data_IF_011437741907
#
_entry.id   IF_011437741907
#
_cell.length_a   1.000
_cell.length_b   1.000
_cell.length_c   1.000
_cell.angle_alpha   90.00
_cell.angle_beta   90.00
_cell.angle_gamma   90.00
#
_symmetry.space_group_name_H-M   'P 1'
#
loop_
_entity.id
_entity.type
_entity.pdbx_description
1 polymer ?
#
# COMPACT_ATOMS: atom_id res chain seq x y z
N UNK A 1 -8.07 18.61 9.66
CA UNK A 1 -8.51 17.61 9.69
C UNK A 1 -7.80 16.95 10.59
N UNK A 2 -6.89 17.12 11.33
CA UNK A 2 -6.29 15.90 12.59
C UNK A 2 -7.38 15.42 13.86
N UNK A 3 -9.02 15.64 13.73
CA UNK A 3 -9.54 16.00 14.67
C UNK A 3 -10.99 14.91 14.15
N UNK A 4 -10.52 14.33 12.59
CA UNK A 4 -11.39 13.86 11.83
C UNK A 4 -11.37 12.70 12.53
N UNK A 5 -12.79 11.64 12.88
CA UNK A 5 -12.60 10.14 13.66
C UNK A 5 -12.87 9.60 11.76
N UNK A 6 -13.53 9.91 11.04
CA UNK A 6 -13.69 8.82 9.82
C UNK A 6 -12.22 8.44 9.35
N UNK A 7 -11.87 9.64 9.04
CA UNK A 7 -10.14 9.75 8.60
C UNK A 7 -9.39 8.86 9.46
N UNK A 8 -9.12 8.72 10.99
CA UNK A 8 -8.64 8.13 11.46
C UNK A 8 -9.47 6.42 11.08
N UNK A 9 -10.44 6.24 11.13
CA UNK A 9 -11.07 4.91 11.07
C UNK A 9 -10.55 4.49 9.47
N UNK A 10 -10.15 5.26 8.73
CA UNK A 10 -10.06 4.85 7.13
C UNK A 10 -8.37 4.62 7.39
N UNK A 11 -7.49 5.39 8.27
CA UNK A 11 -6.31 5.18 8.29
C UNK A 11 -5.87 3.45 9.00
N UNK A 12 -7.05 2.96 9.88
CA UNK A 12 -6.87 1.68 10.60
C UNK A 12 -7.32 0.73 9.39
N UNK A 13 -8.21 1.17 8.81
CA UNK A 13 -8.55 0.16 7.45
C UNK A 13 -7.58 -0.11 6.57
N UNK A 14 -6.69 1.12 6.08
CA UNK A 14 -5.80 1.08 5.21
C UNK A 14 -4.71 0.30 5.35
N UNK A 15 -3.82 0.70 6.98
CA UNK A 15 -3.01 -0.11 7.51
C UNK A 15 -2.98 -1.51 7.71
N UNK A 16 -4.39 -2.03 8.49
CA UNK A 16 -4.76 -3.20 8.03
C UNK A 16 -4.50 -4.13 6.91
N UNK A 17 -5.06 -3.48 5.89
CA UNK A 17 -4.90 -4.42 5.29
C UNK A 17 -3.70 -4.40 3.94
N UNK A 18 -2.99 -3.43 4.18
CA UNK A 18 -1.62 -3.35 3.66
C UNK A 18 -0.68 -4.47 4.84
N UNK A 19 -0.94 -4.46 6.10
CA UNK A 19 -0.20 -5.63 7.32
C UNK A 19 -0.57 -6.35 6.53
N UNK A 20 -1.78 -7.30 6.46
CA UNK A 20 -2.13 -8.17 6.20
C UNK A 20 -1.94 -8.99 4.33
N UNK A 21 -0.63 -7.55 3.76
CA UNK A 21 -0.76 -8.35 2.61
C UNK A 21 1.10 -8.24 2.68
N UNK A 22 1.79 -8.20 3.39
CA UNK A 22 3.40 -8.11 3.83
C UNK A 22 3.52 -9.28 4.56
N UNK A 23 2.20 -10.01 5.56
CA UNK A 23 2.49 -11.01 6.37
C UNK A 23 2.45 -12.02 5.04
N UNK A 24 2.02 -12.15 3.86
CA UNK A 24 2.31 -12.76 3.13
C UNK A 24 3.18 -13.11 2.46
N UNK A 25 4.51 -12.29 2.34
CA UNK A 25 5.62 -12.46 2.10
C UNK A 25 5.96 -12.50 0.59
N UNK A 26 4.82 -12.13 -0.22
CA UNK A 26 5.00 -12.70 -1.52
C UNK A 26 3.99 -12.98 -1.88
N UNK A 27 2.97 -14.28 -1.43
CA UNK A 27 1.90 -14.64 -1.60
C UNK A 27 1.01 -14.02 -1.12
N UNK A 28 0.78 -13.00 -1.74
CA UNK A 28 -0.97 -12.15 -1.46
C UNK A 28 -1.68 -11.80 -2.47
N UNK A 29 -1.74 -12.64 -3.46
CA UNK A 29 -2.18 -12.17 -4.19
C UNK A 29 -3.97 -12.68 -4.04
N UNK A 30 -4.65 -13.07 -3.08
CA UNK A 30 -5.83 -13.34 -2.80
C UNK A 30 -6.18 -12.26 -2.04
N UNK A 31 -5.49 -11.49 -1.23
CA UNK A 31 -5.68 -10.60 -0.27
C UNK A 31 -5.13 -9.12 -1.48
N UNK A 32 -4.87 -8.99 -2.22
CA UNK A 32 -4.23 -8.05 -3.48
C UNK A 32 -5.07 -8.00 -4.59
N UNK A 33 -6.14 -9.08 -5.07
CA UNK A 33 -6.93 -9.15 -5.76
C UNK A 33 -7.96 -7.91 -5.75
N UNK A 34 -8.88 -8.24 -4.19
CA UNK A 34 -9.66 -7.41 -4.20
C UNK A 34 -9.97 -5.73 -3.70
N UNK A 35 -8.34 -5.83 -3.45
CA UNK A 35 -8.05 -4.34 -3.45
C UNK A 35 -7.77 -4.09 -5.04
N UNK A 36 -7.13 -4.35 -5.56
CA UNK A 36 -6.86 -4.00 -7.04
C UNK A 36 -7.54 -3.64 -7.78
N UNK A 37 -9.02 -4.28 -7.56
CA UNK A 37 -10.48 -4.49 -8.36
C UNK A 37 -10.61 -3.15 -7.53
N UNK A 38 -11.21 -2.79 -6.56
CA UNK A 38 -11.47 -1.80 -5.90
C UNK A 38 -10.96 -0.59 -6.22
N UNK A 39 -9.99 -0.17 -6.61
CA UNK A 39 -8.86 0.56 -6.84
C UNK A 39 -8.96 1.17 -8.16
N UNK A 40 -8.92 0.46 -9.33
CA UNK A 40 -9.07 0.00 -10.10
C UNK A 40 -10.47 0.63 -10.84
N UNK A 41 -11.57 -0.35 -10.45
CA UNK A 41 -12.68 0.05 -11.13
C UNK A 41 -13.50 1.55 -10.43
N UNK A 42 -13.49 1.52 -8.97
CA UNK A 42 -14.34 2.40 -8.44
C UNK A 42 -13.88 3.38 -8.12
N UNK A 43 -12.56 3.58 -7.51
CA UNK A 43 -11.81 4.66 -6.50
C UNK A 43 -10.99 5.14 -7.81
N UNK A 44 -10.83 4.61 -8.78
CA UNK A 44 -9.93 5.00 -9.93
C UNK A 44 -8.35 5.65 -9.31
N UNK A 45 -7.71 4.62 -8.64
CA UNK A 45 -6.40 5.45 -7.86
C UNK A 45 -5.34 5.42 -8.84
N UNK A 46 -4.83 5.75 -9.49
CA UNK A 46 -3.23 5.67 -10.48
C UNK A 46 -2.32 5.25 -9.74
N UNK A 47 -1.78 4.06 -10.15
CA UNK A 47 -0.08 3.63 -9.55
C UNK A 47 1.00 4.44 -9.10
N UNK A 48 0.74 6.21 -9.39
CA UNK A 48 1.43 7.23 -9.02
C UNK A 48 1.00 7.89 -7.71
N UNK A 49 -0.39 7.61 -7.24
CA UNK A 49 -0.62 7.85 -6.11
C UNK A 49 -0.16 6.73 -4.82
N UNK A 50 -0.14 5.47 -5.95
CA UNK A 50 0.44 4.01 -4.63
C UNK A 50 1.87 4.78 -4.35
N UNK A 51 2.72 5.53 -5.14
CA UNK A 51 3.90 5.08 -4.74
C UNK A 51 4.36 6.64 -3.79
N UNK A 52 3.12 7.57 -3.96
CA UNK A 52 3.16 8.35 -2.76
C UNK A 52 2.84 8.16 -1.32
N UNK A 53 1.53 7.20 -1.14
CA UNK A 53 1.24 7.11 -0.05
C UNK A 53 2.34 5.82 0.65
N UNK A 54 3.25 5.08 -0.39
CA UNK A 54 4.28 4.38 0.00
C UNK A 54 5.42 4.79 0.59
N UNK A 55 6.20 5.85 -0.12
CA UNK A 55 6.71 7.32 0.17
C UNK A 55 6.53 7.76 1.95
N UNK A 56 4.71 8.02 2.51
CA UNK A 56 4.75 8.40 3.51
C UNK A 56 4.85 7.66 4.27
N UNK A 57 3.69 6.06 3.76
CA UNK A 57 4.65 5.19 5.06
C UNK A 57 6.04 4.85 5.33
N UNK A 58 7.29 5.27 4.47
CA UNK A 58 8.27 5.33 5.21
C UNK A 58 8.74 5.96 5.80
N UNK A 59 8.20 7.58 5.33
CA UNK A 59 8.83 8.70 6.23
C UNK A 59 8.11 8.43 7.54
N UNK A 60 6.98 8.06 8.25
CA UNK A 60 6.22 7.97 9.10
C UNK A 60 7.60 6.69 9.33
N UNK A 61 7.56 5.61 9.20
CA UNK A 61 8.20 4.44 10.29
C UNK A 61 9.70 4.99 10.85
N UNK A 62 10.31 5.94 9.67
CA UNK A 62 11.29 6.66 9.98
C UNK A 62 11.28 7.47 11.06
N UNK A 63 10.03 8.26 11.78
CA UNK A 63 10.11 9.11 12.58
C UNK A 63 9.45 8.39 13.91
N UNK A 64 9.05 6.88 13.90
CA UNK A 64 8.18 6.66 14.74
C UNK A 64 9.25 5.34 15.31
N UNK A 65 9.79 4.82 14.76
CA UNK A 65 10.66 3.66 14.91
C UNK A 65 11.82 3.87 14.48
N UNK A 66 12.55 3.52 16.01
CA UNK A 66 14.42 3.20 16.38
C UNK A 66 14.59 2.42 15.55
N UNK A 67 14.00 1.51 15.24
CA UNK A 67 14.48 -0.26 14.63
C UNK A 67 14.29 -0.08 13.05
N UNK A 68 13.51 1.09 12.48
CA UNK A 68 13.45 1.50 10.86
C UNK A 68 15.40 2.00 10.09
N UNK A 69 16.53 1.02 10.68
CA UNK A 69 17.38 1.71 10.25
C UNK A 69 17.65 1.50 8.65
N UNK A 70 18.84 1.67 7.73
CA UNK A 70 18.68 1.77 6.39
C UNK A 70 18.57 0.31 5.79
N UNK A 71 18.86 -1.15 6.17
CA UNK A 71 18.47 -2.25 5.64
C UNK A 71 16.92 -2.64 6.07
N UNK A 72 15.98 -1.89 6.89
CA UNK A 72 15.14 -2.49 7.31
C UNK A 72 13.88 -1.34 6.42
N UNK A 73 14.76 -0.25 5.55
CA UNK A 73 13.95 0.89 5.08
C UNK A 73 14.09 0.62 3.84
N UNK A 74 15.40 -0.32 3.51
CA UNK A 74 16.05 -0.73 1.65
C UNK A 74 14.77 -1.87 1.44
N UNK A 75 14.12 -3.03 3.05
CA UNK A 75 13.96 -3.99 2.45
C UNK A 75 11.94 -3.71 2.44
N UNK A 76 12.02 -2.65 3.33
CA UNK A 76 10.40 -1.84 3.40
C UNK A 76 10.39 -1.60 1.88
N UNK A 77 10.95 -0.64 1.30
CA UNK A 77 10.80 -0.28 -0.25
C UNK A 77 10.67 -1.15 -0.75
N UNK A 78 11.26 -2.51 -1.08
CA UNK A 78 11.07 -3.19 -2.07
C UNK A 78 9.77 -3.89 -2.02
N UNK A 79 9.18 -4.55 -0.46
CA UNK A 79 8.26 -4.91 -0.55
C UNK A 79 6.86 -3.74 -0.74
N UNK A 80 7.36 -2.54 -0.72
CA UNK A 80 5.96 -1.79 -1.55
C UNK A 80 6.39 -1.57 -2.70
N UNK A 81 7.29 -1.50 -3.46
CA UNK A 81 7.68 -2.07 -4.73
C UNK A 81 6.92 -3.13 -5.41
N UNK A 82 7.35 -3.99 -4.98
CA UNK A 82 6.44 -5.56 -5.05
C UNK A 82 5.17 -5.21 -4.97
N UNK A 83 4.12 -4.77 -4.13
CA UNK A 83 3.15 -4.39 -3.91
C UNK A 83 2.67 -3.90 -4.82
N UNK A 84 3.41 -2.14 -5.36
CA UNK A 84 2.74 -1.61 -6.65
C UNK A 84 3.25 -2.04 -8.01
N UNK A 85 3.57 -3.32 -8.11
CA UNK A 85 4.06 -4.14 -9.50
C UNK A 85 3.08 -4.43 -9.82
N UNK A 86 2.54 -5.14 -8.63
CA UNK A 86 1.81 -6.59 -8.09
C UNK A 86 0.03 -5.77 -8.51
N UNK A 87 -0.30 -4.82 -8.10
CA UNK A 87 -1.40 -3.87 -8.27
C UNK A 87 -1.50 -3.23 -9.56
N UNK A 88 0.04 -3.19 -10.43
CA UNK A 88 -0.40 -2.48 -11.62
C UNK A 88 -0.54 -3.46 -12.51
N UNK A 89 0.15 -4.75 -12.46
CA UNK A 89 -0.17 -5.98 -13.13
C UNK A 89 -1.71 -6.01 -12.59
N UNK A 90 -2.26 -6.33 -11.91
CA UNK A 90 -4.00 -6.35 -11.80
C UNK A 90 -4.38 -4.89 -12.54
N UNK A 91 -4.58 -4.04 -12.26
CA UNK A 91 -5.28 -3.24 -12.68
C UNK A 91 -5.15 -3.56 -14.02
N UNK A 92 -3.84 -3.95 -14.75
CA UNK A 92 -4.28 -4.28 -16.74
C UNK A 92 -5.43 -5.47 -16.97
N UNK A 93 -5.46 -6.59 -15.86
CA UNK A 93 -6.18 -7.45 -15.86
C UNK A 93 -7.98 -7.16 -15.95
N UNK A 94 -7.91 -5.78 -14.76
CA UNK A 94 -9.35 -4.72 -14.57
C UNK A 94 -9.30 -4.30 -16.00
N UNK A 95 -8.25 -3.85 -16.82
CA UNK A 95 -8.83 -2.83 -18.07
C UNK A 95 -8.53 -1.47 -17.73
N UNK A 96 -7.64 -0.93 -16.37
CA UNK A 96 -7.42 0.36 -15.83
C UNK A 96 -5.88 0.49 -16.01
N UNK A 97 -5.45 1.48 -16.69
CA UNK A 97 -4.05 1.84 -17.06
C UNK A 97 -3.30 3.40 -16.33
N UNK A 98 -4.01 3.85 -15.32
CA UNK A 98 -3.85 4.61 -14.31
C UNK A 98 -2.49 3.87 -13.23
#
# INVERSE_FOLDING_TARGET
>A
MKGSEDLKKHGVTVLTQLGKILKQKGNHEAELKPLAQTHATKHKIPVKYLEFISEVIIKVLLKHSADFGADSQAAMKKALELFRNDMASKYKEFGFQG
#
